data_IF_499203013726
#
_entry.id   IF_499203013726
#
_cell.length_a   1.000
_cell.length_b   1.000
_cell.length_c   1.000
_cell.angle_alpha   90.00
_cell.angle_beta   90.00
_cell.angle_gamma   90.00
#
_symmetry.space_group_name_H-M   'P 1'
#
loop_
_entity.id
_entity.type
_entity.pdbx_description
1 polymer ?
#
# COMPACT_ATOMS: atom_id res chain seq x y z
N UNK A 1 3.67 -53.62 26.73
CA UNK A 1 4.27 -52.44 26.04
C UNK A 1 3.10 -51.64 25.58
N UNK A 2 3.58 -51.22 25.64
CA UNK A 2 2.37 -49.63 24.67
C UNK A 2 2.99 -48.68 24.30
N UNK A 3 3.19 -48.76 22.68
CA UNK A 3 3.99 -47.78 22.62
C UNK A 3 3.16 -46.48 22.43
N UNK A 4 2.96 -45.35 22.77
CA UNK A 4 2.64 -44.45 22.88
C UNK A 4 3.39 -43.31 21.48
N UNK A 5 2.72 -43.45 20.46
CA UNK A 5 3.40 -42.58 19.30
C UNK A 5 3.05 -41.01 19.71
N UNK A 6 4.00 -40.10 20.08
CA UNK A 6 4.15 -38.88 19.87
C UNK A 6 3.89 -38.40 17.81
N UNK A 7 2.30 -37.63 18.20
CA UNK A 7 2.87 -37.02 16.37
C UNK A 7 3.26 -35.29 17.47
N UNK A 8 4.30 -35.19 16.69
CA UNK A 8 5.09 -33.91 16.91
C UNK A 8 3.92 -33.02 15.76
N UNK A 9 3.21 -32.16 15.61
CA UNK A 9 2.36 -31.48 15.08
C UNK A 9 3.60 -30.29 14.75
N UNK A 10 4.21 -29.76 13.85
CA UNK A 10 5.23 -29.03 13.50
C UNK A 10 4.49 -27.64 12.84
N UNK A 11 4.22 -26.51 13.61
CA UNK A 11 3.33 -25.60 13.87
C UNK A 11 4.45 -24.78 12.67
N UNK A 12 4.29 -24.81 11.58
CA UNK A 12 4.86 -23.90 10.49
C UNK A 12 4.48 -22.33 11.61
N UNK A 13 5.58 -21.41 11.66
CA UNK A 13 6.08 -20.25 12.23
C UNK A 13 5.69 -19.14 10.79
N UNK A 14 4.25 -19.02 10.49
CA UNK A 14 4.53 -18.05 9.40
C UNK A 14 5.06 -16.93 10.36
N UNK A 15 6.09 -16.61 9.36
CA UNK A 15 7.41 -15.36 10.13
C UNK A 15 5.98 -13.88 9.53
N UNK A 16 5.57 -13.34 10.74
CA UNK A 16 4.58 -12.17 10.64
C UNK A 16 5.88 -11.19 9.99
N UNK A 17 5.15 -10.55 8.60
CA UNK A 17 5.12 -10.08 7.45
C UNK A 17 5.88 -8.61 8.32
N UNK A 18 6.79 -7.92 7.83
CA UNK A 18 7.29 -7.16 8.08
C UNK A 18 7.80 -5.83 6.75
N UNK A 19 7.77 -4.54 7.28
CA UNK A 19 8.47 -3.47 6.23
C UNK A 19 9.36 -3.95 5.05
N UNK A 20 9.00 -4.17 3.68
CA UNK A 20 9.99 -4.22 2.99
C UNK A 20 11.33 -3.06 2.81
N UNK A 21 12.25 -3.33 2.84
CA UNK A 21 13.28 -2.81 3.54
C UNK A 21 14.03 -2.43 1.40
N UNK A 22 14.31 -1.28 1.51
CA UNK A 22 15.11 -1.29 0.07
C UNK A 22 15.79 -0.33 0.32
N UNK A 23 17.45 -0.74 -0.18
CA UNK A 23 18.63 0.62 -0.33
C UNK A 23 17.79 1.98 -1.31
N UNK A 24 18.42 3.00 -0.98
CA UNK A 24 18.18 4.05 -1.43
C UNK A 24 18.94 4.14 -2.79
N UNK A 25 18.50 3.85 -4.05
CA UNK A 25 18.87 3.91 -5.56
C UNK A 25 19.64 5.51 -5.59
N UNK A 26 20.99 5.35 -6.40
CA UNK A 26 21.49 6.53 -7.04
C UNK A 26 21.17 7.34 -7.02
N UNK A 27 21.83 8.69 -6.66
CA UNK A 27 21.01 10.17 -7.24
C UNK A 27 20.65 9.96 -8.54
N UNK A 28 19.38 10.77 -8.71
CA UNK A 28 18.66 10.59 -10.45
C UNK A 28 17.90 9.29 -10.57
N UNK A 29 17.75 8.05 -9.62
CA UNK A 29 17.39 6.83 -9.77
C UNK A 29 15.96 7.40 -8.63
N UNK A 30 15.23 6.46 -9.05
CA UNK A 30 13.86 6.08 -8.53
C UNK A 30 13.36 4.79 -8.11
N UNK A 31 13.84 4.21 -8.81
CA UNK A 31 13.53 2.44 -9.42
C UNK A 31 14.15 1.60 -8.27
N UNK A 32 13.69 0.79 -7.31
CA UNK A 32 13.98 -0.11 -6.58
C UNK A 32 13.20 -1.26 -6.36
N UNK A 33 14.07 -2.31 -5.93
CA UNK A 33 13.63 -3.92 -5.78
C UNK A 33 13.62 -4.12 -6.61
N UNK A 34 12.82 -5.75 -7.23
CA UNK A 34 12.95 -6.43 -8.32
C UNK A 34 11.80 -6.71 -8.49
N UNK A 35 10.75 -7.53 -9.58
CA UNK A 35 9.55 -7.78 -9.22
C UNK A 35 10.06 -9.61 -8.57
N UNK A 36 9.12 -10.14 -8.13
CA UNK A 36 9.07 -11.78 -7.95
C UNK A 36 7.87 -12.52 -7.94
N UNK A 37 7.68 -13.84 -8.39
CA UNK A 37 6.71 -14.83 -8.80
C UNK A 37 6.88 -15.68 -7.80
N UNK A 38 5.65 -15.98 -7.07
CA UNK A 38 5.44 -17.21 -6.18
C UNK A 38 4.22 -17.94 -7.00
N UNK A 39 4.51 -19.55 -6.18
CA UNK A 39 3.66 -20.24 -7.16
C UNK A 39 2.15 -20.57 -5.50
N UNK A 40 0.86 -20.23 -5.71
CA UNK A 40 0.39 -20.85 -4.68
C UNK A 40 0.42 -22.54 -4.73
N UNK A 41 0.45 -23.30 -3.52
CA UNK A 41 0.77 -23.96 -3.10
C UNK A 41 -0.91 -25.40 -3.34
N UNK A 42 -0.24 -26.46 -3.21
CA UNK A 42 -0.83 -27.53 -3.42
C UNK A 42 -1.52 -27.50 -1.95
N UNK A 43 -3.02 -27.54 -2.19
CA UNK A 43 -3.93 -27.24 -0.92
C UNK A 43 -4.32 -26.33 -0.03
N UNK A 44 -4.17 -25.26 -1.35
CA UNK A 44 -4.05 -24.06 -0.49
C UNK A 44 -5.15 -23.71 -0.01
N UNK A 45 -5.43 -23.25 1.52
CA UNK A 45 -6.35 -22.42 2.07
C UNK A 45 -6.54 -21.18 2.60
N UNK A 46 -5.80 -20.62 1.83
CA UNK A 46 -5.16 -19.02 2.09
C UNK A 46 -5.88 -18.37 1.09
N UNK A 47 -6.60 -17.09 1.66
CA UNK A 47 -6.69 -16.15 0.81
C UNK A 47 -5.53 -14.78 0.02
N UNK A 48 -5.74 -14.24 -0.85
CA UNK A 48 -4.87 -13.35 -1.63
C UNK A 48 -4.35 -12.73 -0.77
N UNK A 49 -4.92 -11.89 0.37
CA UNK A 49 -4.48 -11.14 1.64
C UNK A 49 -3.35 -11.89 1.96
N UNK A 50 -3.38 -13.31 2.67
CA UNK A 50 -2.57 -13.98 3.43
C UNK A 50 -1.42 -14.05 2.91
N UNK A 51 -0.99 -14.17 1.36
CA UNK A 51 -0.14 -13.83 0.75
C UNK A 51 0.41 -12.87 0.58
N UNK A 52 -0.48 -11.57 0.47
CA UNK A 52 0.09 -10.11 -0.11
C UNK A 52 0.74 -9.87 1.78
N UNK A 53 0.18 -10.25 2.49
CA UNK A 53 0.87 -10.24 3.99
C UNK A 53 2.33 -10.74 4.45
N UNK A 54 1.95 -12.22 3.94
CA UNK A 54 3.68 -12.82 3.62
C UNK A 54 4.83 -11.67 3.54
N UNK A 55 4.46 -11.15 2.13
CA UNK A 55 5.53 -10.38 1.23
C UNK A 55 5.30 -8.94 1.34
N UNK A 56 4.55 -8.30 2.65
CA UNK A 56 4.84 -7.33 2.95
C UNK A 56 4.09 -6.39 1.92
N UNK A 57 3.41 -7.11 1.20
CA UNK A 57 2.35 -6.21 0.49
C UNK A 57 0.74 -5.59 0.86
N UNK A 58 0.05 -4.69 0.39
CA UNK A 58 -1.38 -4.46 0.70
C UNK A 58 -1.88 -5.43 -0.07
N UNK A 59 -3.66 -5.76 -0.21
CA UNK A 59 -4.52 -6.72 -1.00
C UNK A 59 -4.48 -5.87 -2.18
N UNK A 60 -5.23 -4.90 -2.38
CA UNK A 60 -4.72 -4.06 -3.76
C UNK A 60 -3.51 -3.97 -4.50
N UNK A 61 -2.18 -4.01 -3.83
CA UNK A 61 -1.29 -4.36 -5.03
C UNK A 61 -1.54 -5.30 -5.77
N UNK A 62 -1.41 -6.64 -4.54
CA UNK A 62 -1.73 -8.23 -5.64
C UNK A 62 -2.88 -8.28 -6.19
N UNK A 63 -3.85 -7.55 -5.90
CA UNK A 63 -4.81 -7.22 -7.19
C UNK A 63 -4.66 -6.97 -8.06
N UNK A 64 -3.92 -5.85 -8.22
CA UNK A 64 -3.34 -4.85 -9.47
C UNK A 64 -2.94 -5.52 -10.33
N UNK A 65 -1.48 -6.01 -9.79
CA UNK A 65 -0.84 -7.06 -9.99
C UNK A 65 -0.89 -8.35 -10.76
N UNK A 66 -1.79 -8.70 -10.46
CA UNK A 66 -2.58 -10.50 -10.74
C UNK A 66 -4.09 -10.43 -10.89
N UNK A 67 -4.66 -9.59 -12.58
CA UNK A 67 -6.20 -9.28 -12.14
C UNK A 67 -6.19 -10.93 -12.83
N UNK A 68 -7.52 -11.01 -12.48
CA UNK A 68 -8.57 -12.25 -12.09
C UNK A 68 -8.12 -13.23 -11.11
N UNK A 69 -7.31 -13.21 -10.46
CA UNK A 69 -7.09 -14.03 -9.15
C UNK A 69 -8.20 -13.88 -8.22
N UNK A 70 -8.40 -14.94 -7.80
CA UNK A 70 -9.61 -15.69 -7.17
C UNK A 70 -9.65 -14.83 -5.26
N UNK A 71 -9.49 -13.31 -4.97
CA UNK A 71 -9.13 -12.67 -3.81
C UNK A 71 -9.17 -13.72 -2.71
N UNK A 72 -10.37 -14.49 -2.40
CA UNK A 72 -10.63 -15.26 -1.41
C UNK A 72 -10.01 -16.41 -1.36
N UNK A 73 -9.71 -17.37 -2.33
CA UNK A 73 -9.48 -18.90 -2.68
C UNK A 73 -8.20 -19.02 -3.69
N UNK A 74 -6.91 -18.42 -3.89
CA UNK A 74 -6.28 -18.45 -4.91
C UNK A 74 -6.16 -19.75 -5.28
N UNK A 75 -6.20 -20.36 -6.89
CA UNK A 75 -6.18 -21.46 -6.73
C UNK A 75 -4.79 -21.98 -7.06
N UNK A 76 -4.32 -23.61 -6.60
CA UNK A 76 -3.55 -24.06 -6.47
C UNK A 76 -2.24 -24.26 -7.87
N UNK A 77 -1.53 -24.33 -7.90
CA UNK A 77 -0.61 -23.76 -9.05
C UNK A 77 -0.15 -22.77 -9.68
N UNK A 78 -1.35 -21.48 -9.58
CA UNK A 78 -1.57 -20.17 -10.21
C UNK A 78 -0.06 -19.37 -9.49
N UNK A 79 0.66 -18.69 -10.46
CA UNK A 79 1.20 -17.90 -10.60
C UNK A 79 1.26 -16.48 -9.87
N UNK A 80 1.33 -16.38 -8.80
CA UNK A 80 1.53 -14.53 -8.37
C UNK A 80 2.70 -13.88 -8.71
N UNK A 81 2.45 -12.81 -9.09
CA UNK A 81 3.32 -11.46 -9.19
C UNK A 81 2.91 -11.15 -7.86
N UNK A 82 4.24 -10.53 -7.04
CA UNK A 82 4.23 -9.95 -6.30
C UNK A 82 4.87 -8.66 -6.39
N UNK A 83 4.71 -7.45 -6.08
CA UNK A 83 4.87 -6.05 -7.24
C UNK A 83 6.05 -5.56 -5.55
N UNK A 84 7.30 -6.28 -6.03
CA UNK A 84 8.15 -5.34 -4.81
C UNK A 84 9.18 -5.15 -5.83
N UNK A 85 9.26 -4.78 -7.25
CA UNK A 85 9.59 -3.47 -7.74
C UNK A 85 8.66 -2.25 -7.84
N UNK A 86 9.49 -1.15 -7.70
CA UNK A 86 8.55 0.30 -7.58
C UNK A 86 9.44 1.28 -7.97
N UNK A 87 8.78 2.66 -8.12
CA UNK A 87 9.08 3.84 -8.41
C UNK A 87 8.89 4.59 -7.24
N UNK A 88 10.19 4.96 -6.49
CA UNK A 88 10.17 6.19 -5.65
C UNK A 88 9.36 7.47 -5.56
N UNK A 89 8.18 7.60 -4.66
CA UNK A 89 7.59 8.97 -5.22
C UNK A 89 8.40 10.20 -5.47
N UNK A 90 8.13 11.20 -6.08
CA UNK A 90 9.14 12.43 -6.83
C UNK A 90 8.80 13.13 -5.59
N UNK A 91 9.67 12.67 -4.27
CA UNK A 91 9.22 14.01 -2.97
C UNK A 91 10.30 13.65 -2.50
N UNK A 92 10.83 14.96 -1.38
CA UNK A 92 11.77 14.92 -0.55
C UNK A 92 11.88 13.17 0.33
N UNK A 93 13.25 12.57 0.33
CA UNK A 93 13.02 11.56 1.10
C UNK A 93 13.64 11.34 2.61
N UNK A 94 12.53 12.31 3.25
CA UNK A 94 12.49 12.62 4.18
C UNK A 94 11.43 12.13 5.37
N UNK A 95 11.28 11.56 6.47
CA UNK A 95 10.44 11.17 7.45
C UNK A 95 9.39 9.88 6.54
N UNK A 96 8.13 10.27 6.38
CA UNK A 96 6.98 9.74 6.10
C UNK A 96 6.39 9.75 5.05
N UNK A 97 6.60 9.55 3.97
CA UNK A 97 5.57 10.15 2.73
C UNK A 97 4.73 9.13 2.27
N UNK A 98 3.61 9.12 2.33
CA UNK A 98 2.17 8.44 2.10
C UNK A 98 1.66 8.36 1.02
N UNK A 99 1.59 7.74 0.01
CA UNK A 99 0.83 7.80 -1.38
C UNK A 99 -0.44 7.06 -1.55
N UNK A 100 -1.03 7.51 -1.42
CA UNK A 100 -2.35 7.47 -0.84
C UNK A 100 -3.36 6.48 -2.26
N UNK A 101 -2.81 6.77 -3.59
CA UNK A 101 -3.58 5.83 -4.85
C UNK A 101 -2.67 4.46 -4.63
N UNK A 102 -1.44 4.76 -4.43
CA UNK A 102 -0.69 3.70 -3.95
C UNK A 102 -0.96 2.28 -3.11
N UNK A 103 -1.80 2.77 -2.07
CA UNK A 103 -2.31 2.55 -0.60
C UNK A 103 -0.32 2.00 0.16
N UNK A 104 0.40 2.72 -0.21
CA UNK A 104 1.92 2.52 0.23
C UNK A 104 2.56 3.69 1.30
N UNK A 105 3.11 3.51 2.26
CA UNK A 105 3.81 4.40 3.09
C UNK A 105 5.20 4.25 3.14
N UNK A 106 5.99 5.02 2.81
CA UNK A 106 7.19 5.35 2.94
C UNK A 106 7.77 5.60 4.23
N UNK A 107 8.80 4.88 4.80
CA UNK A 107 9.81 5.87 5.57
C UNK A 107 11.10 5.68 5.40
N UNK A 108 11.67 7.15 5.26
CA UNK A 108 12.99 7.19 5.48
C UNK A 108 13.61 7.47 6.60
N UNK A 109 14.80 6.11 7.17
CA UNK A 109 15.19 6.79 8.81
C UNK A 109 16.10 7.61 8.66
N UNK A 110 16.31 8.63 9.72
CA UNK A 110 17.13 9.66 9.73
C UNK A 110 18.96 8.96 9.59
N UNK A 111 19.49 8.96 8.79
CA UNK A 111 21.10 8.66 8.57
C UNK A 111 21.32 7.30 8.01
N UNK A 112 20.04 7.04 7.28
CA UNK A 112 20.06 5.68 7.25
C UNK A 112 20.11 5.53 5.50
N UNK A 113 20.84 4.63 4.66
CA UNK A 113 20.42 4.48 3.29
C UNK A 113 19.83 3.81 2.71
N UNK A 114 18.70 3.51 3.27
CA UNK A 114 16.92 2.71 3.07
C UNK A 114 15.70 3.74 2.64
N UNK A 115 14.83 2.57 2.25
CA UNK A 115 13.31 3.54 2.79
C UNK A 115 12.83 1.83 2.90
N UNK A 116 12.16 2.18 4.25
CA UNK A 116 10.82 0.96 4.23
C UNK A 116 9.88 1.52 3.89
N UNK A 117 9.15 0.17 2.87
CA UNK A 117 7.98 0.12 2.49
C UNK A 117 6.43 -0.29 3.07
N UNK A 118 5.83 0.08 3.52
CA UNK A 118 4.90 -0.21 4.22
C UNK A 118 3.46 -0.31 3.53
N UNK A 119 2.79 -1.63 3.28
CA UNK A 119 1.16 -1.22 2.67
C UNK A 119 0.08 -0.64 4.16
N UNK A 120 -0.69 0.22 3.43
CA UNK A 120 -1.73 0.62 4.70
C UNK A 120 -3.14 0.12 3.48
N UNK A 121 -3.72 0.71 5.00
CA UNK A 121 -5.34 0.76 4.13
C UNK A 121 -5.85 2.34 4.58
N UNK A 122 -6.64 2.88 4.27
CA UNK A 122 -7.21 4.47 4.16
C UNK A 122 -8.49 4.25 3.94
N UNK A 123 -8.66 5.74 4.34
CA UNK A 123 -10.26 6.37 4.40
C UNK A 123 -10.85 5.90 3.11
N UNK A 124 -12.38 4.90 3.74
CA UNK A 124 -13.32 4.71 2.86
C UNK A 124 -13.76 6.07 2.10
N UNK A 125 -14.72 6.05 0.61
CA UNK A 125 -14.93 6.94 0.18
C UNK A 125 -16.06 7.85 0.81
N UNK A 126 -16.29 9.20 0.91
CA UNK A 126 -16.93 9.54 1.73
C UNK A 126 -16.14 10.40 3.04
N UNK A 127 -14.88 9.56 3.41
CA UNK A 127 -14.08 9.75 4.48
C UNK A 127 -12.87 9.65 4.14
N UNK A 128 -12.49 10.53 3.30
CA UNK A 128 -10.81 10.23 2.82
C UNK A 128 -9.58 10.80 3.62
N UNK A 129 -8.89 9.73 3.78
CA UNK A 129 -7.75 10.50 3.69
C UNK A 129 -7.28 11.79 3.27
N UNK A 130 -6.53 12.57 3.72
CA UNK A 130 -6.30 13.72 2.95
C UNK A 130 -5.19 13.71 2.08
N UNK A 131 -5.23 14.41 0.86
CA UNK A 131 -4.45 14.38 -0.19
C UNK A 131 -3.71 15.88 -0.54
N UNK A 132 -2.34 15.72 -1.18
CA UNK A 132 -1.43 16.73 -0.92
C UNK A 132 -1.12 17.66 0.35
N UNK A 133 -0.91 16.93 1.76
CA UNK A 133 -0.99 17.43 2.75
C UNK A 133 0.44 17.33 3.63
N UNK A 134 1.54 18.39 4.18
CA UNK A 134 2.54 17.90 4.89
C UNK A 134 2.17 18.36 6.44
N UNK A 135 2.47 17.80 7.42
CA UNK A 135 2.47 18.18 8.44
C UNK A 135 3.74 16.89 9.40
N UNK A 136 3.67 17.27 10.50
CA UNK A 136 4.13 16.37 11.51
C UNK A 136 3.55 15.20 12.66
N UNK A 137 4.50 14.49 12.89
CA UNK A 137 4.04 13.47 14.10
C UNK A 137 4.04 14.08 15.39
N UNK A 138 2.92 14.51 15.90
CA UNK A 138 2.35 15.76 16.83
C UNK A 138 2.65 14.45 18.47
N UNK A 139 2.32 13.54 18.26
CA UNK A 139 2.44 12.85 19.58
C UNK A 139 2.40 10.92 18.98
N UNK A 140 3.14 10.49 20.10
CA UNK A 140 2.66 8.53 20.00
C UNK A 140 2.31 8.43 21.47
N UNK A 141 1.51 7.20 20.97
CA UNK A 141 0.82 6.43 21.98
C UNK A 141 0.46 4.93 21.81
N UNK A 142 1.05 4.15 22.84
CA UNK A 142 0.92 2.62 23.48
C UNK A 142 -0.62 2.75 23.69
N UNK A 143 -1.17 1.81 23.45
CA UNK A 143 -2.30 1.31 23.97
C UNK A 143 -3.54 2.41 23.76
N UNK A 144 -3.28 3.00 22.09
CA UNK A 144 -4.48 4.18 22.29
C UNK A 144 -6.03 3.64 22.61
N UNK A 145 -6.69 5.01 23.02
CA UNK A 145 -8.14 4.45 23.28
C UNK A 145 -9.04 4.86 22.11
N UNK A 146 -10.12 4.33 21.41
CA UNK A 146 -10.71 4.54 20.26
C UNK A 146 -12.22 5.07 20.68
N UNK A 147 -11.95 6.38 20.05
CA UNK A 147 -13.59 7.20 20.74
C UNK A 147 -13.96 7.49 19.02
N UNK A 148 -15.00 6.79 19.09
CA UNK A 148 -16.12 6.88 17.55
C UNK A 148 -16.86 8.27 17.64
N UNK A 149 -16.21 8.95 16.55
CA UNK A 149 -16.90 10.56 15.88
C UNK A 149 -18.08 10.16 16.06
N UNK A 150 -19.09 11.29 16.13
CA UNK A 150 -20.51 11.37 16.11
C UNK A 150 -21.36 11.00 14.49
N UNK A 151 -20.04 10.89 13.43
CA UNK A 151 -20.79 10.57 12.57
C UNK A 151 -20.57 9.00 12.09
N UNK A 152 -19.33 8.34 12.49
CA UNK A 152 -19.08 7.17 12.79
C UNK A 152 -20.59 6.71 13.54
N UNK A 153 -21.07 7.25 14.75
CA UNK A 153 -22.14 6.56 15.25
C UNK A 153 -23.01 6.55 14.86
N UNK A 154 -23.71 7.80 13.88
CA UNK A 154 -24.67 8.11 13.23
C UNK A 154 -24.89 6.69 11.71
N UNK A 155 -23.36 6.49 11.58
CA UNK A 155 -23.46 5.18 10.30
C UNK A 155 -24.07 4.15 10.52
N UNK A 156 -23.43 3.74 12.16
CA UNK A 156 -23.27 2.92 12.95
C UNK A 156 -25.08 2.11 12.90
N UNK A 157 -25.34 3.77 13.35
CA UNK A 157 -26.68 3.32 13.75
C UNK A 157 -27.81 2.94 12.99
N UNK A 158 -27.67 3.52 11.63
CA UNK A 158 -28.59 3.34 11.11
C UNK A 158 -28.15 1.80 10.12
N UNK A 159 -27.63 1.20 10.26
CA UNK A 159 -27.29 -0.44 10.54
C UNK A 159 -27.42 -1.32 11.93
N UNK A 160 -28.67 -0.59 12.35
CA UNK A 160 -29.00 -0.94 13.69
C UNK A 160 -28.24 -1.28 14.74
N UNK A 161 -27.08 -0.91 14.51
CA UNK A 161 -26.10 -1.08 15.12
C UNK A 161 -25.55 0.09 16.59
N UNK A 162 -25.03 -0.39 17.60
CA UNK A 162 -24.89 0.82 19.19
C UNK A 162 -23.05 0.76 18.99
N UNK A 163 -22.43 1.83 19.13
CA UNK A 163 -21.30 1.92 19.57
C UNK A 163 -21.20 2.30 20.94
N UNK A 164 -20.12 1.65 21.40
CA UNK A 164 -19.66 2.54 23.09
C UNK A 164 -19.01 4.00 23.23
N UNK A 165 -19.13 4.49 23.88
CA UNK A 165 -18.56 5.35 24.16
C UNK A 165 -17.32 5.77 23.80
N UNK A 166 -16.48 4.76 24.12
CA UNK A 166 -14.97 4.73 23.49
C UNK A 166 -14.90 3.21 24.02
N UNK A 167 -13.76 2.61 22.92
CA UNK A 167 -13.43 1.08 23.36
C UNK A 167 -11.51 1.33 23.87
N UNK A 168 -11.72 0.84 24.55
CA UNK A 168 -10.05 0.99 25.59
C UNK A 168 -8.77 0.02 24.93
N UNK A 169 -7.72 0.43 24.91
CA UNK A 169 -6.84 -0.40 24.37
C UNK A 169 -7.09 -1.86 24.63
N UNK A 170 -7.09 -2.77 23.46
CA UNK A 170 -6.93 -4.26 23.95
C UNK A 170 -7.09 -4.55 22.20
N UNK A 171 -7.16 -6.24 22.32
CA UNK A 171 -7.21 -6.56 21.13
C UNK A 171 -8.40 -6.38 20.09
N UNK A 172 -9.30 -5.90 20.51
CA UNK A 172 -11.12 -5.36 19.94
C UNK A 172 -10.70 -3.88 19.60
N UNK A 173 -9.79 -3.11 19.92
CA UNK A 173 -9.72 -1.70 19.78
C UNK A 173 -9.13 -1.93 17.95
N UNK A 174 -10.20 -0.87 17.27
CA UNK A 174 -9.76 -1.13 15.61
C UNK A 174 -8.18 0.46 15.12
N UNK A 175 -8.14 1.17 16.74
CA UNK A 175 -6.52 1.58 16.35
C UNK A 175 -5.22 0.86 16.54
N UNK A 176 -5.68 -0.59 16.81
CA UNK A 176 -4.67 -1.76 16.98
C UNK A 176 -3.56 -1.04 18.48
N UNK A 177 -2.86 -1.94 18.44
CA UNK A 177 -1.66 -1.53 19.89
C UNK A 177 -1.10 0.10 19.68
N UNK A 178 -0.58 0.73 18.75
CA UNK A 178 -0.20 1.80 18.87
C UNK A 178 -0.44 2.53 17.54
N UNK A 179 -0.51 4.12 18.00
CA UNK A 179 -1.02 5.15 17.18
C UNK A 179 0.07 6.44 17.05
N UNK A 180 0.49 7.04 15.58
CA UNK A 180 0.93 8.39 15.86
C UNK A 180 0.34 8.96 15.13
N UNK A 181 0.22 10.30 15.92
CA UNK A 181 -1.10 11.30 15.62
C UNK A 181 -0.74 12.36 14.62
N UNK A 182 -1.12 12.94 14.07
CA UNK A 182 -0.49 13.82 12.35
C UNK A 182 -0.94 14.69 12.36
N UNK A 183 -1.86 15.22 13.28
CA UNK A 183 -2.80 16.30 13.30
C UNK A 183 -4.04 16.29 12.89
N UNK A 184 -5.11 17.16 12.94
CA UNK A 184 -6.34 17.03 12.41
C UNK A 184 -7.21 16.19 12.98
N UNK A 185 -6.81 15.16 13.88
CA UNK A 185 -7.96 14.29 14.03
C UNK A 185 -7.27 13.03 13.58
N UNK A 186 -6.16 13.06 12.35
CA UNK A 186 -6.08 11.89 11.64
C UNK A 186 -4.74 11.24 12.53
N UNK A 187 -4.48 10.12 12.48
CA UNK A 187 -3.53 9.28 12.81
C UNK A 187 -3.11 8.32 11.90
N UNK A 188 -1.82 7.60 12.20
CA UNK A 188 -1.40 6.44 11.39
C UNK A 188 -1.68 5.24 12.68
N UNK A 189 -2.09 4.06 12.74
CA UNK A 189 -2.00 3.42 13.60
C UNK A 189 -2.26 1.87 13.01
N UNK A 190 -2.53 0.98 14.33
CA UNK A 190 -2.45 -0.42 14.23
C UNK A 190 -4.15 -0.69 13.85
N UNK A 191 -4.33 -2.12 13.72
CA UNK A 191 -5.42 -2.39 13.46
C UNK A 191 -6.30 -3.67 14.36
N UNK A 192 -6.82 -4.34 14.50
CA UNK A 192 -7.48 -5.35 15.37
C UNK A 192 -7.95 -6.58 14.15
N UNK A 193 -7.67 -5.86 12.65
CA UNK A 193 -7.95 -6.13 11.61
C UNK A 193 -6.85 -6.55 10.61
N UNK A 194 -6.60 -7.41 10.04
CA UNK A 194 -5.04 -6.96 8.61
C UNK A 194 -6.04 -7.35 7.46
N UNK A 195 -7.26 -7.53 7.49
CA UNK A 195 -8.41 -7.57 6.05
C UNK A 195 -8.34 -6.54 5.67
N UNK A 196 -8.01 -4.99 5.95
CA UNK A 196 -7.95 -3.82 5.49
C UNK A 196 -7.03 -3.02 5.13
N UNK A 197 -6.03 -3.96 5.08
CA UNK A 197 -4.52 -3.59 4.71
C UNK A 197 -4.31 -3.71 3.27
N UNK A 198 -4.34 -2.63 2.35
CA UNK A 198 -4.70 -2.30 0.76
C UNK A 198 -6.08 -1.68 0.42
N UNK A 199 -6.90 -1.34 1.58
CA UNK A 199 -8.20 -1.57 1.60
C UNK A 199 -8.50 0.08 1.94
N UNK A 200 -9.87 1.19 1.05
CA UNK A 200 -10.66 1.89 1.75
C UNK A 200 -11.60 1.63 2.63
N UNK A 201 -10.89 1.24 3.84
CA UNK A 201 -11.72 0.78 4.87
C UNK A 201 -12.00 1.82 6.30
N UNK A 202 -11.29 2.61 6.77
CA UNK A 202 -11.35 3.39 7.72
C UNK A 202 -11.53 4.84 7.64
N UNK A 203 -12.24 5.39 8.64
CA UNK A 203 -12.73 6.81 8.88
C UNK A 203 -11.82 8.17 8.58
N UNK A 204 -10.73 7.70 7.95
CA UNK A 204 -9.81 8.31 7.28
C UNK A 204 -8.12 8.83 7.64
N UNK A 205 -8.34 7.91 8.61
CA UNK A 205 -6.94 7.37 9.27
C UNK A 205 -6.11 6.32 8.40
N UNK A 206 -5.02 5.99 8.93
CA UNK A 206 -4.06 5.65 7.62
C UNK A 206 -3.84 3.81 8.96
N UNK A 207 -4.34 3.17 8.19
CA UNK A 207 -3.95 1.60 9.05
C UNK A 207 -2.68 1.20 8.48
N UNK A 208 -2.44 0.14 9.75
CA UNK A 208 -1.36 -0.56 9.50
C UNK A 208 -1.63 -1.79 9.98
N UNK A 209 -0.41 -2.86 9.90
CA UNK A 209 -0.66 -3.86 10.65
C UNK A 209 0.21 -4.09 11.98
N UNK A 210 -0.22 -4.36 12.82
CA UNK A 210 0.16 -4.16 13.93
C UNK A 210 1.75 -4.71 14.23
N UNK A 211 2.75 -5.37 13.58
CA UNK A 211 3.80 -5.69 13.71
C UNK A 211 4.63 -4.03 12.47
N UNK A 212 3.71 -3.38 11.64
CA UNK A 212 4.37 -2.32 10.98
C UNK A 212 4.12 -1.27 11.70
N UNK A 213 3.11 -0.39 12.62
CA UNK A 213 2.92 0.13 13.46
C UNK A 213 3.89 0.40 14.45
N UNK A 214 4.32 -0.87 15.06
CA UNK A 214 5.42 -0.95 16.21
C UNK A 214 6.63 -0.76 15.36
N UNK A 215 6.84 -1.06 14.23
CA UNK A 215 7.89 -0.98 13.89
C UNK A 215 7.99 0.80 13.91
N UNK A 216 7.41 1.75 13.16
CA UNK A 216 7.31 2.94 12.83
C UNK A 216 7.10 3.50 14.37
N UNK A 217 6.16 3.05 15.22
CA UNK A 217 6.47 3.75 16.72
C UNK A 217 7.87 3.49 17.76
N UNK A 218 8.83 2.77 17.48
CA UNK A 218 9.87 2.78 17.97
C UNK A 218 10.41 3.43 17.45
N UNK A 219 10.80 3.64 15.69
CA UNK A 219 11.92 4.39 14.97
C UNK A 219 11.50 5.68 14.51
N UNK A 220 10.35 6.16 14.64
CA UNK A 220 9.40 7.24 14.42
C UNK A 220 9.98 8.47 15.80
N UNK A 221 10.59 9.53 15.31
CA UNK A 221 10.16 10.16 16.25
C UNK A 221 9.10 11.39 16.42
N UNK A 222 8.56 12.25 17.28
CA UNK A 222 7.78 13.52 17.54
C UNK A 222 8.58 14.36 16.63
N UNK A 223 7.60 15.29 15.94
CA UNK A 223 8.02 16.21 14.86
C UNK A 223 8.69 15.61 13.68
N UNK A 224 8.50 13.94 13.47
CA UNK A 224 8.70 13.53 11.84
C UNK A 224 8.06 14.38 10.78
N UNK A 225 8.73 14.65 9.74
CA UNK A 225 8.22 14.92 8.91
C UNK A 225 6.98 14.26 7.94
N UNK A 226 5.76 14.33 7.74
CA UNK A 226 4.71 13.36 6.94
C UNK A 226 3.76 14.34 6.05
N UNK A 227 4.15 13.44 4.65
CA UNK A 227 3.93 14.18 3.47
C UNK A 227 2.45 13.18 2.83
N UNK A 228 1.41 13.60 2.53
CA UNK A 228 0.42 12.78 2.18
C UNK A 228 0.59 13.33 0.65
N UNK A 229 0.42 12.16 -0.47
CA UNK A 229 0.26 12.69 -1.67
C UNK A 229 -0.55 11.60 -2.28
N UNK A 230 -1.33 12.00 -3.56
CA UNK A 230 -1.88 11.05 -4.77
C UNK A 230 -1.62 10.80 -5.91
N UNK A 231 -0.80 9.90 -5.95
CA UNK A 231 0.15 10.18 -7.47
C UNK A 231 0.33 8.43 -7.74
N UNK A 232 -1.53 8.09 -8.49
CA UNK A 232 -1.66 7.04 -9.56
C UNK A 232 -0.40 6.57 -9.96
N UNK A 233 0.28 7.59 -11.17
CA UNK A 233 1.13 7.58 -12.55
C UNK A 233 2.50 8.07 -11.47
N UNK A 234 3.30 7.38 -12.15
CA UNK A 234 4.69 7.57 -12.02
C UNK A 234 5.46 7.51 -12.70
N UNK A 235 6.52 8.15 -13.32
CA UNK A 235 7.40 7.85 -14.20
C UNK A 235 9.20 8.13 -13.40
N UNK A 236 9.83 7.51 -14.32
CA UNK A 236 11.61 8.11 -14.14
C UNK A 236 12.01 7.79 -14.87
N UNK A 237 13.42 8.55 -14.79
CA UNK A 237 14.29 8.32 -16.22
C UNK A 237 15.72 7.95 -15.46
N UNK A 238 16.33 6.85 -15.63
CA UNK A 238 17.19 6.51 -14.59
C UNK A 238 18.38 7.09 -14.92
N UNK A 239 19.65 6.35 -14.34
CA UNK A 239 21.12 7.31 -15.11
C UNK A 239 21.65 6.61 -16.28
N UNK A 240 20.93 5.58 -16.48
CA UNK A 240 21.31 4.55 -17.79
C UNK A 240 20.61 5.37 -19.26
N UNK A 241 19.80 6.42 -18.70
CA UNK A 241 18.60 6.33 -19.74
C UNK A 241 17.35 5.95 -19.82
N UNK A 242 17.69 4.78 -19.34
CA UNK A 242 16.34 4.05 -19.17
C UNK A 242 14.68 4.72 -18.41
N UNK A 243 13.56 4.72 -19.01
CA UNK A 243 12.96 5.27 -18.41
C UNK A 243 11.76 4.08 -17.98
N UNK A 244 10.98 4.85 -17.16
CA UNK A 244 9.87 3.45 -16.29
C UNK A 244 8.74 4.35 -15.68
N UNK A 245 7.37 3.43 -16.04
CA UNK A 245 6.02 4.00 -15.83
C UNK A 245 5.63 2.83 -14.73
N UNK A 246 5.10 3.23 -13.83
CA UNK A 246 4.33 2.75 -12.77
C UNK A 246 2.87 3.61 -12.90
N UNK A 247 1.85 2.33 -12.92
CA UNK A 247 0.24 2.75 -13.11
C UNK A 247 -0.06 1.88 -11.99
N UNK A 248 -0.99 2.93 -11.16
CA UNK A 248 -2.36 2.35 -10.29
C UNK A 248 -3.56 2.89 -10.42
N UNK A 249 -4.42 1.94 -10.14
CA UNK A 249 -5.84 2.61 -9.88
C UNK A 249 -6.28 3.24 -9.17
N UNK A 250 -6.31 4.89 -10.29
CA UNK A 250 -6.61 6.18 -9.24
C UNK A 250 -7.79 5.99 -8.11
N UNK A 251 -7.85 6.52 -7.38
CA UNK A 251 -8.93 6.51 -5.86
C UNK A 251 -10.33 7.64 -7.17
N UNK A 252 -11.09 6.82 -7.03
CA UNK A 252 -12.55 7.77 -6.97
C UNK A 252 -12.90 8.91 -6.07
N UNK A 253 -13.20 9.90 -6.44
CA UNK A 253 -13.92 11.29 -5.87
C UNK A 253 -14.77 11.70 -5.02
N UNK A 254 -15.45 10.50 -5.31
CA UNK A 254 -16.96 10.91 -4.68
C UNK A 254 -17.50 9.17 -4.97
N UNK A 255 -18.75 8.99 -4.46
CA UNK A 255 -19.53 7.13 -3.92
C UNK A 255 -19.77 7.26 -5.47
N UNK A 256 -20.59 7.84 -6.44
CA UNK A 256 -21.03 7.33 -7.48
C UNK A 256 -19.70 7.23 -8.61
N UNK A 257 -18.46 7.92 -8.04
CA UNK A 257 -17.25 6.96 -9.06
C UNK A 257 -16.70 5.99 -8.35
N UNK A 258 -17.24 5.24 -6.77
CA UNK A 258 -16.77 4.40 -6.52
C UNK A 258 -17.38 2.98 -6.69
N UNK A 259 -18.68 3.00 -7.00
CA UNK A 259 -19.94 2.34 -7.13
C UNK A 259 -20.10 2.13 -8.77
N UNK A 260 -19.55 2.87 -9.36
CA UNK A 260 -19.42 3.02 -11.01
C UNK A 260 -18.37 1.57 -11.30
N UNK A 261 -18.91 0.95 -12.51
CA UNK A 261 -17.90 -0.27 -13.42
C UNK A 261 -17.24 0.95 -14.07
N UNK A 262 -16.95 2.01 -14.64
CA UNK A 262 -15.76 2.59 -15.06
C UNK A 262 -14.74 3.05 -14.51
N UNK A 263 -13.73 2.45 -15.20
CA UNK A 263 -12.58 3.23 -14.44
C UNK A 263 -12.46 4.34 -14.56
N UNK A 264 -11.71 4.88 -13.23
CA UNK A 264 -11.72 6.70 -12.85
C UNK A 264 -10.17 7.18 -14.01
N UNK A 265 -10.59 7.84 -14.33
CA UNK A 265 -9.86 8.68 -15.25
C UNK A 265 -7.86 8.89 -14.63
N UNK A 266 -6.98 8.56 -15.34
CA UNK A 266 -5.55 8.73 -14.92
C UNK A 266 -5.42 10.04 -14.83
N UNK A 267 -4.67 10.70 -13.95
CA UNK A 267 -5.06 12.18 -13.86
C UNK A 267 -3.83 12.37 -14.61
N UNK A 268 -3.39 12.26 -15.91
CA UNK A 268 -2.33 12.56 -16.67
C UNK A 268 -2.80 13.73 -17.48
N UNK A 269 -2.36 14.56 -18.06
CA UNK A 269 -2.24 15.50 -19.53
C UNK A 269 -2.43 14.76 -20.78
N UNK A 270 -3.51 15.30 -21.55
CA UNK A 270 -3.55 14.83 -22.85
C UNK A 270 -1.79 14.48 -23.40
N UNK A 271 -1.13 15.43 -23.16
CA UNK A 271 0.36 15.62 -24.14
C UNK A 271 0.81 14.64 -23.29
N UNK A 272 0.84 14.18 -21.60
CA UNK A 272 2.02 13.05 -21.13
C UNK A 272 1.38 11.87 -21.38
N UNK A 273 -0.42 11.61 -21.63
CA UNK A 273 -0.86 10.61 -21.96
C UNK A 273 -0.39 9.83 -23.72
N UNK A 274 -0.28 11.20 -24.81
CA UNK A 274 0.18 10.63 -26.12
C UNK A 274 1.57 10.25 -25.98
N UNK A 275 2.57 11.02 -25.25
CA UNK A 275 4.09 10.72 -24.82
C UNK A 275 3.96 9.21 -24.54
N UNK A 276 3.18 8.81 -23.61
CA UNK A 276 3.56 7.27 -22.96
C UNK A 276 3.31 6.22 -23.37
N UNK A 277 2.45 6.90 -24.36
CA UNK A 277 1.58 5.79 -25.76
C UNK A 277 2.57 5.70 -26.43
N UNK A 278 3.42 6.94 -26.79
CA UNK A 278 4.05 6.33 -28.01
C UNK A 278 5.95 6.47 -27.30
N UNK A 279 5.63 5.89 -26.34
CA UNK A 279 6.92 5.00 -25.86
C UNK A 279 6.56 3.82 -24.93
N UNK A 280 5.45 3.34 -25.49
CA UNK A 280 4.68 1.71 -25.54
C UNK A 280 3.84 1.55 -24.38
N UNK A 281 3.45 2.53 -23.46
CA UNK A 281 2.73 2.21 -22.37
C UNK A 281 1.15 2.11 -22.64
N UNK A 282 0.66 2.28 -23.42
CA UNK A 282 -0.56 1.95 -23.68
C UNK A 282 -1.22 1.13 -23.23
N UNK A 283 -0.31 -0.21 -22.94
CA UNK A 283 -1.11 -1.39 -22.01
C UNK A 283 -1.32 -1.25 -20.81
N UNK A 284 -0.24 -0.56 -20.68
CA UNK A 284 0.01 -0.38 -19.01
C UNK A 284 -1.20 0.79 -18.48
N UNK A 285 -1.09 1.79 -19.14
CA UNK A 285 -2.08 2.97 -18.77
C UNK A 285 -3.23 2.36 -18.68
N UNK A 286 -4.08 1.31 -19.60
CA UNK A 286 -5.40 0.62 -19.56
C UNK A 286 -5.23 -0.47 -18.28
N UNK A 287 -4.13 -1.37 -18.43
CA UNK A 287 -4.25 -2.33 -17.11
C UNK A 287 -4.20 -1.67 -15.78
N UNK A 288 -3.10 -0.90 -15.48
CA UNK A 288 -2.86 -0.44 -14.14
C UNK A 288 -2.24 -1.03 -13.41
N UNK A 289 -0.98 -1.85 -13.77
CA UNK A 289 -0.64 -3.33 -13.17
C UNK A 289 -0.17 -3.11 -11.47
N UNK A 290 0.42 -1.84 -11.15
CA UNK A 290 0.65 -1.13 -9.95
C UNK A 290 2.53 -1.65 -9.76
N UNK A 291 3.09 -1.94 -11.28
CA UNK A 291 4.11 -2.48 -11.26
C UNK A 291 5.09 -1.85 -12.21
N UNK A 292 6.48 -1.53 -12.15
CA UNK A 292 7.44 -0.39 -13.00
C UNK A 292 7.24 -1.39 -14.69
N UNK A 293 6.58 -0.88 -16.01
CA UNK A 293 7.01 -1.03 -16.56
C UNK A 293 8.13 -0.82 -17.66
N UNK A 294 8.82 -0.99 -18.10
CA UNK A 294 9.88 -0.43 -18.97
C UNK A 294 9.57 -0.06 -20.50
N UNK A 295 10.01 1.67 -20.75
CA UNK A 295 9.39 2.49 -21.86
C UNK A 295 10.50 1.86 -22.90
N UNK A 296 9.60 1.87 -24.19
CA UNK A 296 10.65 1.95 -25.19
C UNK A 296 11.38 3.28 -25.33
N UNK A 297 12.81 3.50 -26.07
CA UNK A 297 13.29 4.14 -26.33
C UNK A 297 12.64 4.67 -27.54
N UNK A 298 12.25 6.32 -27.32
CA UNK A 298 12.01 6.96 -28.48
C UNK A 298 13.70 7.73 -29.44
N UNK A 299 13.34 7.00 -30.48
CA UNK A 299 14.57 7.37 -31.20
C UNK A 299 15.75 6.86 -31.07
N UNK A 300 15.79 5.56 -32.74
CA UNK A 300 16.38 5.70 -33.50
C UNK A 300 15.46 5.71 -34.61
N UNK A 301 15.18 6.52 -35.07
CA UNK A 301 14.38 6.22 -36.72
C UNK A 301 16.01 5.81 -37.64
N UNK A 302 16.14 4.36 -37.62
CA UNK A 302 17.43 4.10 -38.22
C UNK A 302 17.59 5.00 -39.89
N UNK A 303 17.97 5.86 -39.99
CA UNK A 303 18.17 6.57 -41.09
C UNK A 303 18.99 5.60 -41.87
N UNK A 304 17.99 4.40 -42.03
CA UNK A 304 18.69 3.58 -43.62
C UNK A 304 18.37 4.80 -44.62
N UNK A 305 18.97 5.71 -45.04
CA UNK A 305 19.26 6.25 -46.49
C UNK A 305 19.89 5.54 -47.67
N UNK A 306 18.97 6.00 -48.77
CA UNK A 306 19.03 4.97 -50.28
C UNK A 306 20.24 4.39 -50.46
#
# INVERSE_FOLDING_TARGET
MRFASFVFTLGILVPAASAVTYPLPPEGSRLVGAPITITVPEGNTLPLEAFAAQHGQGLSNMLEANPGVDPFLPRAGTQLAVPQQLILPPTVREGIVVNVAEMRLYYYPPGSNTVEVLPIGIGQAGRETPRNWVTAVERKQEGPTWSPTPNTRRAYAKEGKTLPAFVPAGPDNPMGLYALYIGRLYAIHGTNSNFGIGLRVSQGCIRLRNNDIKYLFDNVSVGTRVQLIDQPVKVTTEPDGSRWVEVHEPLSRNRAEFESTNKVPLPISAAQRTQLISEGAGAELERRSGMPVKLAMTGSASLAGP
#
